data_IF_104341992719
#
_entry.id   IF_104341992719
#
_cell.length_a   1.000
_cell.length_b   1.000
_cell.length_c   1.000
_cell.angle_alpha   90.00
_cell.angle_beta   90.00
_cell.angle_gamma   90.00
#
_symmetry.space_group_name_H-M   'P 1'
#
loop_
_entity.id
_entity.type
_entity.pdbx_description
1 polymer ?
#
# COMPACT_ATOMS: atom_id res chain seq x y z
N UNK A 1 -15.36 7.02 -3.32
CA UNK A 1 -15.70 7.43 -4.78
C UNK A 1 -14.67 6.90 -5.47
N UNK A 2 -13.63 7.58 -5.96
CA UNK A 2 -11.97 7.69 -6.16
C UNK A 2 -11.32 6.02 -6.15
N UNK A 3 -11.30 5.43 -5.66
CA UNK A 3 -10.84 4.04 -5.33
C UNK A 3 -11.82 3.15 -5.83
N UNK A 4 -12.93 3.28 -6.01
CA UNK A 4 -13.81 2.26 -6.48
C UNK A 4 -13.42 2.65 -8.30
N UNK A 5 -13.12 3.42 -8.31
CA UNK A 5 -13.56 4.04 -9.91
C UNK A 5 -11.90 3.40 -10.58
N UNK A 6 -11.02 3.18 -9.65
CA UNK A 6 -10.19 2.96 -10.05
C UNK A 6 -9.94 0.99 -10.23
N UNK A 7 -10.75 0.55 -9.20
CA UNK A 7 -10.86 -0.97 -9.41
C UNK A 7 -11.79 -1.58 -10.69
N UNK A 8 -12.47 -0.29 -11.25
CA UNK A 8 -13.57 -0.98 -12.49
C UNK A 8 -12.36 -0.53 -13.03
N UNK A 9 -11.92 0.41 -13.62
CA UNK A 9 -10.97 0.44 -14.60
C UNK A 9 -9.69 -0.65 -14.57
N UNK A 10 -9.31 -1.06 -13.34
CA UNK A 10 -8.38 -2.19 -13.42
C UNK A 10 -8.82 -3.93 -13.47
N UNK A 11 -10.51 -3.92 -13.48
CA UNK A 11 -10.65 -4.71 -14.09
C UNK A 11 -11.70 -4.75 -15.66
N UNK A 12 -11.53 -3.21 -16.28
CA UNK A 12 -12.13 -3.18 -17.75
C UNK A 12 -10.14 -3.53 -18.10
N UNK A 13 -9.43 -3.07 -17.55
CA UNK A 13 -8.39 -3.74 -18.18
C UNK A 13 -7.67 -4.96 -18.27
N UNK A 14 -7.82 -5.32 -17.13
CA UNK A 14 -7.65 -7.39 -17.01
C UNK A 14 -8.55 -8.10 -17.78
N UNK A 15 -9.49 -7.51 -18.26
CA UNK A 15 -10.55 -8.08 -19.02
C UNK A 15 -10.24 -7.95 -20.83
N UNK A 16 -9.44 -6.56 -21.16
CA UNK A 16 -8.87 -6.04 -22.33
C UNK A 16 -7.99 -7.36 -22.33
N UNK A 17 -6.90 -7.38 -21.38
CA UNK A 17 -5.54 -8.27 -21.16
C UNK A 17 -5.78 -9.70 -21.87
N UNK A 18 -7.04 -10.42 -20.91
CA UNK A 18 -7.87 -11.24 -20.69
C UNK A 18 -8.05 -12.23 -22.36
N UNK A 19 -8.69 -10.95 -23.37
CA UNK A 19 -9.17 -11.05 -24.45
C UNK A 19 -8.15 -11.03 -25.46
N UNK A 20 -6.88 -10.22 -25.13
CA UNK A 20 -5.59 -10.46 -25.65
C UNK A 20 -5.07 -11.74 -25.85
N UNK A 21 -5.15 -12.41 -24.83
CA UNK A 21 -4.02 -13.59 -24.34
C UNK A 21 -5.16 -14.52 -25.14
N UNK A 22 -6.36 -14.26 -25.21
CA UNK A 22 -7.22 -15.66 -26.04
C UNK A 22 -6.69 -15.47 -26.87
N UNK A 23 -7.06 -14.54 -27.90
CA UNK A 23 -7.05 -13.77 -29.82
C UNK A 23 -5.32 -14.66 -29.94
N UNK A 24 -4.50 -13.98 -28.87
CA UNK A 24 -2.90 -14.53 -29.64
C UNK A 24 -2.29 -15.61 -28.54
N UNK A 25 -3.20 -16.24 -28.51
CA UNK A 25 -2.73 -17.54 -27.99
C UNK A 25 -2.22 -18.67 -29.24
N UNK A 26 -1.07 -17.83 -29.97
CA UNK A 26 -0.40 -18.32 -31.40
C UNK A 26 0.95 -19.39 -30.30
N UNK A 27 1.10 -20.18 -30.58
CA UNK A 27 1.81 -20.98 -30.11
C UNK A 27 3.01 -20.50 -30.88
N UNK A 28 4.21 -19.72 -30.63
CA UNK A 28 5.67 -19.43 -31.37
C UNK A 28 6.90 -20.16 -30.42
N UNK A 29 7.62 -20.55 -31.48
CA UNK A 29 9.20 -21.23 -30.72
C UNK A 29 9.54 -20.40 -29.84
N UNK A 30 9.98 -20.85 -28.71
CA UNK A 30 10.89 -19.83 -27.52
C UNK A 30 12.04 -20.49 -27.40
N UNK A 31 13.30 -20.59 -27.73
CA UNK A 31 14.96 -20.58 -27.11
C UNK A 31 15.00 -19.94 -25.85
N UNK A 32 14.33 -20.92 -25.06
CA UNK A 32 14.99 -20.67 -23.79
C UNK A 32 16.81 -20.74 -23.86
N UNK A 33 17.74 -20.51 -23.29
CA UNK A 33 19.11 -20.20 -23.39
C UNK A 33 19.19 -21.76 -23.29
N UNK A 34 18.61 -23.06 -23.27
CA UNK A 34 19.16 -24.33 -22.99
C UNK A 34 17.65 -25.38 -23.21
N UNK A 35 16.69 -24.58 -23.57
CA UNK A 35 15.36 -25.26 -23.86
C UNK A 35 14.39 -25.02 -25.03
N UNK A 36 14.26 -25.89 -25.80
CA UNK A 36 13.21 -25.16 -26.92
C UNK A 36 11.81 -25.67 -26.58
N UNK A 37 10.93 -25.01 -26.32
CA UNK A 37 9.49 -25.19 -25.76
C UNK A 37 8.37 -24.60 -27.07
N UNK A 38 7.78 -24.77 -27.40
CA UNK A 38 6.54 -23.94 -28.12
C UNK A 38 5.35 -23.30 -26.91
N UNK A 39 5.34 -22.25 -26.55
CA UNK A 39 4.46 -21.61 -25.73
C UNK A 39 3.69 -20.03 -26.37
N UNK A 40 2.68 -19.70 -26.34
CA UNK A 40 1.91 -18.74 -26.59
C UNK A 40 2.85 -17.08 -26.28
N UNK A 41 3.18 -16.79 -26.91
CA UNK A 41 3.67 -15.35 -26.75
C UNK A 41 3.70 -14.33 -25.98
N UNK A 42 2.01 -14.33 -25.26
CA UNK A 42 1.57 -13.49 -24.78
C UNK A 42 2.24 -14.06 -22.86
N UNK A 43 2.37 -15.49 -22.67
CA UNK A 43 2.72 -15.40 -21.23
C UNK A 43 4.21 -15.27 -21.23
N UNK A 44 5.15 -15.34 -22.02
CA UNK A 44 6.61 -15.05 -21.81
C UNK A 44 6.87 -13.36 -22.09
N UNK A 45 6.10 -12.65 -22.35
CA UNK A 45 5.64 -11.55 -22.34
C UNK A 45 4.97 -10.83 -20.73
N UNK A 46 3.82 -11.76 -20.33
CA UNK A 46 3.18 -11.59 -19.05
C UNK A 46 4.38 -11.97 -18.13
N UNK A 47 5.23 -13.23 -18.35
CA UNK A 47 6.34 -13.32 -17.35
C UNK A 47 7.33 -12.63 -17.48
N UNK A 48 7.87 -12.20 -18.50
CA UNK A 48 8.95 -10.94 -18.10
C UNK A 48 8.14 -9.43 -17.62
N UNK A 49 7.16 -8.96 -18.12
CA UNK A 49 6.45 -7.59 -17.29
C UNK A 49 6.69 -8.06 -15.99
N UNK A 50 5.59 -9.24 -15.49
CA UNK A 50 5.88 -9.49 -13.76
C UNK A 50 7.01 -9.70 -13.40
N UNK A 51 7.97 -10.15 -14.08
CA UNK A 51 9.35 -10.42 -13.26
C UNK A 51 10.17 -9.01 -13.07
N UNK A 52 9.90 -7.99 -14.30
CA UNK A 52 10.26 -6.58 -13.94
C UNK A 52 9.76 -5.71 -13.06
N UNK A 53 8.81 -6.13 -12.80
CA UNK A 53 7.77 -5.34 -12.13
C UNK A 53 7.93 -5.52 -10.32
N UNK A 54 7.76 -7.04 -10.24
CA UNK A 54 8.80 -7.83 -8.96
C UNK A 54 10.00 -7.10 -8.54
N UNK A 55 10.99 -6.83 -9.77
CA UNK A 55 12.51 -6.29 -9.24
C UNK A 55 12.02 -4.71 -9.06
N UNK A 56 11.15 -3.82 -9.46
CA UNK A 56 11.32 -2.79 -8.97
C UNK A 56 10.70 -2.44 -7.93
N UNK A 57 9.36 -3.45 -7.70
CA UNK A 57 8.47 -3.49 -5.96
C UNK A 57 9.34 -3.78 -5.44
N UNK A 58 10.07 -4.65 -5.57
CA UNK A 58 11.36 -4.96 -4.48
C UNK A 58 11.90 -3.92 -3.72
N UNK A 59 13.04 -3.01 -4.89
CA UNK A 59 13.58 -1.39 -4.75
C UNK A 59 12.65 -0.90 -4.15
N UNK A 60 11.53 -0.35 -4.45
CA UNK A 60 10.77 0.55 -3.69
C UNK A 60 10.20 -0.23 -2.42
N UNK A 61 10.23 -1.29 -2.08
CA UNK A 61 9.46 -2.00 -0.86
C UNK A 61 10.49 -1.36 0.13
N UNK A 62 11.96 -1.70 0.06
CA UNK A 62 12.93 -1.59 0.89
C UNK A 62 13.43 -0.37 1.09
N UNK A 63 13.00 1.06 0.14
CA UNK A 63 13.20 1.90 0.39
C UNK A 63 11.93 2.74 1.34
N UNK A 64 10.84 2.20 0.82
CA UNK A 64 9.90 2.44 1.40
C UNK A 64 9.55 2.46 3.08
N UNK A 65 10.28 0.74 3.49
CA UNK A 65 10.77 0.30 5.19
C UNK A 65 11.89 1.68 5.34
N UNK A 66 12.58 2.09 4.87
CA UNK A 66 13.87 3.09 5.54
C UNK A 66 12.82 4.31 5.94
N UNK A 67 12.45 4.78 4.76
CA UNK A 67 11.49 5.57 5.25
C UNK A 67 10.31 5.33 6.32
N UNK A 68 9.57 4.52 6.54
CA UNK A 68 8.93 4.22 7.41
C UNK A 68 9.90 4.64 8.39
N UNK A 69 11.16 4.16 8.80
CA UNK A 69 12.08 4.25 10.43
C UNK A 69 12.25 5.10 10.46
N UNK A 70 12.41 5.92 9.49
CA UNK A 70 12.99 7.82 10.01
C UNK A 70 11.54 8.19 10.22
N UNK A 71 10.88 8.10 9.73
CA UNK A 71 9.62 8.99 9.74
C UNK A 71 9.02 8.19 11.46
N UNK A 72 9.59 6.98 11.89
CA UNK A 72 9.14 7.34 13.46
C UNK A 72 10.45 7.56 14.48
N UNK A 73 11.31 7.45 13.47
CA UNK A 73 12.75 8.27 14.39
C UNK A 73 12.27 9.72 14.67
N UNK A 74 12.12 10.82 14.07
CA UNK A 74 12.00 12.24 13.77
C UNK A 74 10.57 12.69 14.24
N UNK A 75 9.46 11.64 14.07
CA UNK A 75 8.14 11.65 15.18
C UNK A 75 8.51 11.69 17.02
N UNK A 76 9.09 10.62 16.87
CA UNK A 76 9.43 10.49 18.62
C UNK A 76 10.78 11.79 19.07
N UNK A 77 11.40 12.31 17.83
CA UNK A 77 12.57 13.21 18.06
C UNK A 77 11.91 14.60 18.22
N UNK A 78 10.57 14.75 17.53
CA UNK A 78 9.37 15.92 17.91
C UNK A 78 8.73 16.06 19.16
N UNK A 79 8.02 14.61 19.17
CA UNK A 79 7.76 14.59 20.67
C UNK A 79 8.62 14.64 22.18
N UNK A 80 9.50 14.28 22.06
CA UNK A 80 10.63 14.90 22.95
C UNK A 80 11.01 16.11 22.86
N UNK A 81 11.13 17.05 21.83
CA UNK A 81 11.72 18.31 21.82
C UNK A 81 10.42 19.12 22.20
N UNK A 82 9.52 18.53 22.05
CA UNK A 82 7.99 19.34 22.63
C UNK A 82 7.57 19.58 23.82
N UNK A 83 8.20 17.75 24.63
CA UNK A 83 8.03 18.26 25.70
C UNK A 83 9.33 18.92 27.03
N UNK A 84 10.59 18.73 25.99
CA UNK A 84 11.58 20.05 26.78
C UNK A 84 10.99 21.27 26.41
N UNK A 85 10.27 21.78 25.75
CA UNK A 85 9.89 23.11 25.64
C UNK A 85 9.04 23.23 26.43
N UNK A 86 7.88 22.57 26.89
CA UNK A 86 7.28 22.69 28.05
C UNK A 86 7.69 22.75 29.19
N UNK A 87 9.04 22.36 29.90
CA UNK A 87 9.62 22.00 30.72
C UNK A 87 10.52 22.91 30.80
N UNK A 88 11.00 24.00 29.90
CA UNK A 88 11.01 25.11 29.91
C UNK A 88 10.81 26.62 29.94
N UNK A 89 9.19 26.33 29.70
CA UNK A 89 8.52 27.50 29.68
C UNK A 89 7.64 27.67 30.36
N UNK A 90 7.70 27.51 31.80
CA UNK A 90 6.62 27.21 32.62
C UNK A 90 6.23 29.08 32.93
N UNK A 91 6.43 29.76 32.17
CA UNK A 91 6.67 31.12 32.48
C UNK A 91 6.08 32.55 30.93
N UNK A 92 5.32 31.84 30.41
CA UNK A 92 4.31 32.61 29.16
C UNK A 92 3.29 31.83 29.06
N UNK A 93 2.26 31.99 29.15
CA UNK A 93 0.55 31.52 28.58
C UNK A 93 0.63 32.49 27.62
N UNK A 94 0.72 31.95 26.29
CA UNK A 94 -0.20 32.71 25.11
C UNK A 94 -0.71 31.17 24.87
N UNK A 95 -1.72 31.14 24.27
CA UNK A 95 -2.96 29.78 23.28
C UNK A 95 -2.69 30.38 22.10
N UNK A 96 -2.66 29.25 21.19
CA UNK A 96 -3.36 29.19 19.63
C UNK A 96 -3.15 27.84 19.54
N UNK A 97 -4.52 26.70 19.30
CA UNK A 97 -5.54 26.66 18.60
C UNK A 97 -5.15 26.33 17.29
N UNK A 98 -5.20 24.85 16.79
CA UNK A 98 -5.12 24.38 15.37
C UNK A 98 -3.91 23.15 15.72
N UNK A 99 -4.35 21.73 15.18
CA UNK A 99 -5.62 21.26 14.43
C UNK A 99 -6.26 19.97 15.21
N UNK A 100 -7.44 19.52 14.64
CA UNK A 100 -8.06 18.58 15.22
C UNK A 100 -7.41 16.87 14.99
N UNK A 101 -7.75 15.89 15.41
CA UNK A 101 -7.51 14.72 15.39
C UNK A 101 -8.23 14.48 14.79
N UNK A 102 -8.13 13.53 13.59
CA UNK A 102 -8.93 12.24 13.46
C UNK A 102 -8.14 10.62 13.61
N UNK A 103 -8.71 10.14 14.55
CA UNK A 103 -8.05 8.85 15.11
C UNK A 103 -9.51 7.90 14.67
N UNK A 104 -9.45 7.13 13.89
CA UNK A 104 -10.28 6.17 13.16
C UNK A 104 -10.12 5.06 13.09
N UNK A 105 -9.78 4.11 14.70
CA UNK A 105 -9.70 2.73 14.91
C UNK A 105 -9.58 3.09 16.62
N UNK A 106 -10.91 2.69 16.91
CA UNK A 106 -10.95 1.93 18.32
C UNK A 106 -12.94 1.51 18.56
N UNK A 107 -13.62 1.45 17.63
CA UNK A 107 -14.73 1.42 17.47
C UNK A 107 -15.58 -0.35 17.13
N UNK A 108 -14.69 -1.07 17.13
CA UNK A 108 -15.30 -2.68 17.34
C UNK A 108 -14.38 -3.36 18.66
N UNK A 109 -14.26 -2.88 19.38
CA UNK A 109 -14.40 -3.76 21.16
C UNK A 109 -14.83 -3.84 22.13
N UNK A 110 -16.41 -3.16 22.31
CA UNK A 110 -16.89 -3.09 23.46
C UNK A 110 -18.74 -3.20 23.70
N UNK A 111 -19.64 -3.70 22.60
CA UNK A 111 -20.79 -3.55 22.41
C UNK A 111 -21.21 -4.90 22.21
N UNK A 112 -20.65 -6.14 22.84
CA UNK A 112 -21.24 -7.46 23.29
C UNK A 112 -21.84 -7.40 24.64
N UNK A 113 -21.18 -6.81 25.74
CA UNK A 113 -21.73 -6.92 27.32
C UNK A 113 -22.68 -6.20 27.86
N UNK A 114 -23.58 -5.44 26.76
CA UNK A 114 -24.53 -4.81 27.02
C UNK A 114 -26.03 -5.25 26.89
N UNK A 115 -26.47 -6.22 27.13
CA UNK A 115 -27.03 -7.03 25.96
C UNK A 115 -27.68 -8.26 27.46
N UNK A 116 -27.52 -7.79 28.50
CA UNK A 116 -28.01 -8.82 29.53
C UNK A 116 -28.38 -8.25 31.14
N UNK A 117 -29.38 -7.42 30.91
CA UNK A 117 -30.14 -6.89 31.72
C UNK A 117 -30.98 -5.81 31.24
N UNK A 118 -32.12 -5.35 31.92
CA UNK A 118 -33.56 -5.11 31.28
C UNK A 118 -34.65 -6.23 30.50
N UNK A 119 -35.34 -6.82 31.85
CA UNK A 119 -36.90 -7.23 31.53
C UNK A 119 -37.52 -6.74 29.85
#
# INVERSE_FOLDING_TARGET
>A
MKQQTWIIFTLLFALLIAIFAVINVDSVQVDFLFVQTDAPLILVILLSALLGCLAVASVTYAKFYQLKREMKQLKKENEELKQQGELTDGNHAISDEGDQEVNLQDEENSNSDQKSDWS
#
